data_IF_320998586246
#
_entry.id   IF_320998586246
#
_cell.length_a   1.000
_cell.length_b   1.000
_cell.length_c   1.000
_cell.angle_alpha   90.00
_cell.angle_beta   90.00
_cell.angle_gamma   90.00
#
_symmetry.space_group_name_H-M   'P 1'
#
loop_
_entity.id
_entity.type
_entity.pdbx_description
1 polymer ?
#
# COMPACT_ATOMS: atom_id res chain seq x y z
N UNK A 1 15.76 -5.92 -2.13
CA UNK A 1 15.76 -5.97 -0.40
C UNK A 1 14.51 -6.08 -0.55
N UNK A 2 14.10 -6.33 0.59
CA UNK A 2 12.51 -7.45 1.07
C UNK A 2 12.12 -7.25 2.31
N UNK A 3 10.89 -6.70 2.43
CA UNK A 3 10.25 -6.74 3.87
C UNK A 3 10.65 -8.33 4.61
N UNK A 4 10.64 -8.17 6.14
CA UNK A 4 10.47 -10.07 6.61
C UNK A 4 9.92 -9.81 7.72
N UNK A 5 9.49 -11.33 8.21
CA UNK A 5 8.86 -11.44 9.40
C UNK A 5 9.79 -12.16 10.34
N UNK A 6 9.18 -11.25 11.46
CA UNK A 6 9.84 -12.20 12.45
C UNK A 6 9.08 -12.91 13.37
N UNK A 7 10.00 -13.84 14.83
CA UNK A 7 9.36 -14.53 15.50
C UNK A 7 7.54 -14.25 16.26
N UNK A 8 7.61 -12.57 16.26
CA UNK A 8 6.67 -12.19 17.14
C UNK A 8 5.48 -12.72 16.30
N UNK A 9 5.31 -13.31 14.74
CA UNK A 9 4.20 -13.58 14.24
C UNK A 9 3.78 -14.50 14.97
N UNK A 10 1.94 -14.24 14.73
CA UNK A 10 1.30 -14.91 15.53
C UNK A 10 0.46 -15.84 13.98
N UNK A 11 0.82 -15.84 13.24
CA UNK A 11 -0.32 -16.30 12.21
C UNK A 11 -0.92 -15.85 11.37
N UNK A 12 -1.66 -14.79 11.96
CA UNK A 12 -3.07 -13.88 11.38
C UNK A 12 -3.63 -14.06 10.22
N UNK A 13 -2.31 -13.99 9.00
CA UNK A 13 -3.28 -13.79 8.04
C UNK A 13 -3.36 -12.73 7.37
N UNK A 14 -3.12 -11.50 8.16
CA UNK A 14 -3.72 -9.93 8.23
C UNK A 14 -2.59 -9.15 6.49
N UNK A 15 -1.44 -10.06 7.06
CA UNK A 15 -0.55 -9.15 5.37
C UNK A 15 -0.88 -10.10 4.52
N UNK A 16 -1.01 -11.17 4.14
CA UNK A 16 -1.36 -12.25 3.39
C UNK A 16 -2.64 -11.62 2.00
N UNK A 17 -3.29 -10.81 2.64
CA UNK A 17 -4.78 -10.13 2.51
C UNK A 17 -3.99 -8.61 1.38
N UNK A 18 -3.23 -8.06 2.01
CA UNK A 18 -2.54 -6.85 1.87
C UNK A 18 -1.79 -6.88 0.95
N UNK A 19 -0.81 -8.19 0.51
CA UNK A 19 0.31 -8.41 -0.19
C UNK A 19 -0.16 -8.00 -2.06
N UNK A 20 0.29 -7.10 -2.48
CA UNK A 20 -0.25 -6.77 -3.77
C UNK A 20 0.30 -7.59 -5.18
N UNK A 21 1.74 -8.32 -4.44
CA UNK A 21 2.54 -9.46 -5.18
C UNK A 21 2.45 -10.75 -5.52
N UNK A 22 1.12 -10.66 -3.63
CA UNK A 22 1.08 -12.19 -3.22
C UNK A 22 2.53 -13.02 -2.80
N UNK A 23 3.41 -11.86 -2.30
CA UNK A 23 5.00 -12.37 -2.08
C UNK A 23 4.72 -13.28 -0.30
N UNK A 24 3.99 -12.97 0.24
CA UNK A 24 3.51 -13.76 1.53
C UNK A 24 2.97 -14.87 1.58
N UNK A 25 3.64 -15.88 2.26
CA UNK A 25 3.25 -17.32 2.00
C UNK A 25 2.93 -18.12 3.76
N UNK A 26 2.20 -18.89 3.87
CA UNK A 26 2.00 -19.16 5.29
C UNK A 26 0.51 -19.78 6.04
N UNK A 27 0.46 -20.19 6.75
CA UNK A 27 -0.84 -21.19 7.30
C UNK A 27 -0.98 -20.60 8.49
N UNK A 28 -2.59 -20.41 8.60
CA UNK A 28 -3.06 -19.96 9.80
C UNK A 28 -2.45 -20.51 10.97
N UNK A 29 -1.69 -19.45 12.51
CA UNK A 29 -1.06 -19.84 13.44
C UNK A 29 0.40 -20.12 13.13
N UNK A 30 0.62 -20.30 11.91
CA UNK A 30 1.77 -20.46 11.85
C UNK A 30 2.89 -19.23 11.14
N UNK A 31 4.11 -19.03 11.46
CA UNK A 31 4.68 -17.89 11.26
C UNK A 31 5.13 -17.76 9.69
N UNK A 32 4.14 -16.63 9.39
CA UNK A 32 4.38 -16.25 7.55
C UNK A 32 6.02 -16.41 6.94
N UNK A 33 6.43 -16.41 5.78
CA UNK A 33 7.33 -16.13 5.00
C UNK A 33 7.16 -14.63 3.79
N UNK A 34 7.96 -14.01 3.82
CA UNK A 34 8.33 -13.12 2.56
C UNK A 34 8.90 -13.80 1.67
N UNK A 35 8.48 -13.74 0.09
CA UNK A 35 9.19 -14.13 -0.81
C UNK A 35 9.89 -12.50 -1.30
N UNK A 36 11.67 -12.40 -1.31
CA UNK A 36 12.21 -11.54 -1.25
C UNK A 36 12.03 -11.07 -2.91
N UNK A 37 11.68 -12.05 -3.70
CA UNK A 37 11.95 -11.51 -5.31
C UNK A 37 10.43 -11.40 -5.70
N UNK A 38 9.69 -11.44 -4.67
CA UNK A 38 8.17 -11.44 -5.07
C UNK A 38 7.66 -9.81 -4.39
N UNK A 39 8.89 -10.05 -3.30
CA UNK A 39 8.08 -8.61 -2.39
C UNK A 39 8.81 -6.81 -3.14
N UNK A 40 8.13 -6.13 -3.11
CA UNK A 40 7.71 -4.92 -3.81
C UNK A 40 8.27 -3.50 -3.39
N UNK A 41 8.49 -4.22 -1.90
CA UNK A 41 9.10 -3.17 -0.61
C UNK A 41 7.99 -2.20 -0.40
N UNK A 42 6.81 -2.40 -0.30
CA UNK A 42 5.41 -1.35 0.00
C UNK A 42 5.00 -1.04 0.93
N UNK A 43 5.09 -1.90 2.16
CA UNK A 43 4.99 -1.70 3.12
C UNK A 43 3.71 -2.01 4.03
N UNK A 44 2.62 -2.50 3.18
CA UNK A 44 1.47 -2.58 3.07
C UNK A 44 1.14 -3.84 4.28
N UNK A 45 2.06 -4.67 4.17
CA UNK A 45 2.22 -5.66 5.38
C UNK A 45 2.32 -5.59 6.90
N UNK A 46 3.68 -4.27 6.79
CA UNK A 46 3.83 -3.70 7.89
C UNK A 46 2.82 -3.01 9.02
N UNK A 47 1.66 -1.86 8.04
CA UNK A 47 0.73 -1.16 8.47
C UNK A 47 -0.76 -2.13 9.50
N UNK A 48 -0.38 -3.74 8.78
CA UNK A 48 -1.86 -4.41 9.33
C UNK A 48 -1.01 -5.77 10.11
N UNK A 49 0.17 -5.74 10.31
CA UNK A 49 0.79 -6.66 11.40
C UNK A 49 0.31 -5.97 13.02
N UNK A 50 -0.55 -6.80 13.79
CA UNK A 50 -1.38 -6.68 14.77
C UNK A 50 0.00 -6.61 16.01
N UNK A 51 1.20 -7.94 15.66
CA UNK A 51 2.47 -7.88 16.75
C UNK A 51 3.49 -7.02 16.73
N UNK A 52 3.43 -6.31 15.35
CA UNK A 52 4.15 -5.53 14.53
C UNK A 52 5.85 -6.46 13.98
N UNK A 53 5.51 -7.62 13.39
CA UNK A 53 6.30 -8.67 13.34
C UNK A 53 7.00 -8.61 11.81
N UNK A 54 6.51 -7.86 11.71
CA UNK A 54 7.26 -7.23 9.61
C UNK A 54 8.50 -5.88 10.63
N UNK A 55 9.51 -6.38 9.69
CA UNK A 55 10.84 -5.48 9.33
C UNK A 55 11.10 -5.07 8.29
N UNK A 56 10.90 -3.50 8.20
CA UNK A 56 11.41 -3.28 6.40
C UNK A 56 12.94 -3.59 5.97
N UNK A 57 13.22 -2.92 4.81
CA UNK A 57 14.42 -3.62 3.65
C UNK A 57 15.54 -3.03 4.88
N UNK A 58 15.34 -1.99 6.20
CA UNK A 58 16.65 -1.58 6.91
C UNK A 58 16.89 -2.11 7.79
N UNK A 59 15.71 -3.55 7.83
CA UNK A 59 15.55 -3.73 9.37
C UNK A 59 14.81 -3.23 10.39
N UNK A 60 13.87 -2.35 9.96
CA UNK A 60 13.10 -1.63 11.22
C UNK A 60 12.30 -2.12 11.25
N UNK A 61 11.46 -1.93 12.91
CA UNK A 61 9.95 -2.50 13.12
C UNK A 61 9.23 -1.56 12.10
N UNK A 62 7.93 -2.05 11.06
CA UNK A 62 7.00 -1.36 10.89
C UNK A 62 6.11 -1.20 11.77
N UNK A 63 4.86 0.06 11.74
CA UNK A 63 4.23 0.68 12.95
C UNK A 63 3.37 0.10 12.18
N UNK A 64 2.07 -0.56 13.43
CA UNK A 64 0.80 -0.80 13.19
C UNK A 64 -0.14 0.26 13.22
N UNK A 65 -1.21 0.47 12.34
CA UNK A 65 -2.03 1.55 12.26
C UNK A 65 -3.64 0.87 12.66
N UNK A 66 -4.02 1.80 13.17
CA UNK A 66 -5.73 1.16 13.50
C UNK A 66 -6.46 1.53 11.52
N UNK A 67 -7.27 0.99 11.45
CA UNK A 67 -7.77 0.47 10.21
C UNK A 67 -8.74 2.10 9.80
N UNK A 68 -8.56 2.98 10.30
CA UNK A 68 -8.85 4.07 9.83
C UNK A 68 -7.74 4.97 9.26
N UNK A 69 -6.67 4.64 9.99
CA UNK A 69 -5.67 5.36 10.07
C UNK A 69 -4.56 4.25 8.34
N UNK A 70 -4.47 3.47 8.21
CA UNK A 70 -3.86 2.95 7.31
C UNK A 70 -4.07 3.72 5.53
N UNK A 71 -2.84 3.63 5.33
CA UNK A 71 -2.18 4.21 3.66
C UNK A 71 -3.15 3.87 2.89
N UNK A 72 -3.67 5.26 2.08
CA UNK A 72 -4.70 5.23 1.35
C UNK A 72 -4.08 6.45 -0.03
N UNK A 73 -4.23 6.04 -1.11
CA UNK A 73 -3.80 6.70 -1.91
C UNK A 73 -5.04 7.83 -2.39
N UNK A 74 -4.64 9.02 -2.71
CA UNK A 74 -5.40 10.29 -2.81
C UNK A 74 -4.78 11.30 -4.06
N UNK A 75 -5.82 11.34 -4.74
CA UNK A 75 -5.84 11.82 -6.25
C UNK A 75 -5.65 13.20 -6.15
N UNK A 76 -4.78 13.59 -6.66
CA UNK A 76 -4.69 15.74 -6.98
C UNK A 76 -5.52 15.82 -8.13
N UNK A 77 -7.01 16.01 -8.77
CA UNK A 77 -7.72 16.02 -9.87
C UNK A 77 -7.08 16.90 -10.77
N UNK A 78 -6.33 18.15 -10.37
CA UNK A 78 -5.97 18.95 -11.36
C UNK A 78 -4.63 18.65 -12.11
N UNK A 79 -4.10 17.34 -11.69
CA UNK A 79 -2.97 16.96 -12.15
C UNK A 79 -3.84 15.91 -13.16
N UNK A 80 -4.38 15.31 -12.57
CA UNK A 80 -5.15 13.54 -13.44
C UNK A 80 -5.27 14.06 -15.09
N UNK A 81 -4.94 13.48 -15.74
CA UNK A 81 -5.43 13.66 -17.50
C UNK A 81 -6.18 12.60 -17.51
N UNK A 82 -6.98 11.77 -16.88
CA UNK A 82 -8.06 10.97 -17.18
C UNK A 82 -7.64 9.71 -18.03
N UNK A 83 -8.41 9.85 -19.04
CA UNK A 83 -8.96 8.44 -19.73
C UNK A 83 -7.76 8.05 -20.88
N UNK A 84 -6.87 9.69 -20.64
CA UNK A 84 -5.66 9.45 -21.60
C UNK A 84 -4.63 8.79 -21.07
N UNK A 85 -4.44 8.20 -19.65
CA UNK A 85 -3.78 7.59 -18.84
C UNK A 85 -3.89 6.20 -18.42
N UNK A 86 -4.67 6.08 -17.89
CA UNK A 86 -5.13 5.18 -17.03
C UNK A 86 -4.42 3.96 -16.30
N UNK A 87 -3.29 4.66 -15.98
CA UNK A 87 -2.19 3.86 -15.61
C UNK A 87 -2.32 3.21 -14.42
N UNK A 88 -2.53 4.51 -13.59
CA UNK A 88 -2.94 3.93 -12.07
C UNK A 88 -3.99 2.74 -11.84
N UNK A 89 -4.94 2.82 -12.56
CA UNK A 89 -6.06 1.97 -12.91
C UNK A 89 -5.83 0.59 -13.05
N UNK A 90 -4.74 0.66 -14.21
CA UNK A 90 -4.40 -0.85 -14.65
C UNK A 90 -3.34 -1.44 -14.22
N UNK A 91 -2.82 -0.30 -13.28
CA UNK A 91 -1.79 -1.65 -12.37
C UNK A 91 -2.00 -2.01 -10.92
N UNK A 92 -3.22 -1.14 -10.22
CA UNK A 92 -3.91 -1.34 -9.27
C UNK A 92 -4.47 -3.07 -9.02
N UNK A 93 -3.54 -3.86 -8.22
CA UNK A 93 -4.26 -5.17 -8.22
C UNK A 93 -5.49 -5.38 -7.63
N UNK A 94 -5.97 -4.45 -6.74
CA UNK A 94 -6.90 -4.75 -6.08
C UNK A 94 -8.60 -3.94 -6.23
N UNK A 95 -8.55 -3.32 -7.66
CA UNK A 95 -9.33 -2.73 -8.63
C UNK A 95 -10.17 -1.32 -7.88
N UNK A 96 -9.14 -0.61 -6.93
CA UNK A 96 -9.71 0.62 -6.22
C UNK A 96 -9.45 2.08 -6.62
N UNK A 97 -9.12 1.75 -8.29
CA UNK A 97 -9.35 2.98 -8.93
C UNK A 97 -10.24 3.03 -10.12
N UNK A 98 -10.88 4.08 -10.61
CA UNK A 98 -11.57 3.68 -11.51
C UNK A 98 -11.81 5.50 -11.98
N UNK A 99 -12.28 5.32 -13.38
CA UNK A 99 -12.71 6.80 -13.76
C UNK A 99 -14.08 7.53 -13.74
N UNK A 100 -14.42 8.86 -13.17
CA UNK A 100 -15.42 9.18 -13.22
C UNK A 100 -15.27 10.47 -14.17
N UNK A 101 -16.56 10.54 -14.90
CA UNK A 101 -16.75 11.64 -15.91
C UNK A 101 -17.74 12.34 -14.99
N UNK A 102 -17.37 13.60 -14.87
CA UNK A 102 -18.13 14.56 -14.05
C UNK A 102 -19.64 14.85 -15.18
N UNK A 103 -20.32 15.23 -14.90
CA UNK A 103 -21.78 15.71 -15.38
C UNK A 103 -21.67 16.68 -16.22
N UNK A 104 -20.29 17.68 -16.27
CA UNK A 104 -20.61 18.82 -16.42
C UNK A 104 -19.83 18.58 -18.18
N UNK A 105 -20.46 18.74 -18.94
CA UNK A 105 -20.25 18.40 -20.67
C UNK A 105 -18.35 19.14 -20.94
N UNK A 106 -18.16 19.78 -20.30
CA UNK A 106 -16.54 19.92 -20.71
C UNK A 106 -15.32 19.36 -20.39
N UNK A 107 -15.41 18.59 -19.86
CA UNK A 107 -14.82 17.08 -19.39
C UNK A 107 -14.63 16.15 -19.90
N UNK A 108 -14.37 15.66 -20.69
CA UNK A 108 -14.15 14.28 -21.83
C UNK A 108 -13.32 12.82 -21.68
N UNK A 109 -12.43 14.03 -20.58
CA UNK A 109 -11.39 12.57 -20.18
C UNK A 109 -11.36 12.37 -18.52
N UNK A 110 -12.36 12.47 -18.00
CA UNK A 110 -12.48 11.91 -16.75
C UNK A 110 -11.18 12.18 -15.38
N UNK A 111 -11.46 11.90 -14.63
CA UNK A 111 -10.85 11.66 -13.58
C UNK A 111 -10.68 10.34 -12.68
N UNK A 112 -9.79 9.70 -12.40
CA UNK A 112 -9.15 8.60 -11.88
C UNK A 112 -9.67 8.95 -10.10
N UNK A 113 -10.44 8.42 -9.44
CA UNK A 113 -11.30 8.46 -8.40
C UNK A 113 -10.62 7.04 -7.64
N UNK A 114 -10.63 7.03 -6.41
CA UNK A 114 -10.35 5.95 -5.45
C UNK A 114 -11.56 5.58 -4.17
N UNK A 115 -11.39 4.06 -4.44
CA UNK A 115 -12.86 3.03 -3.55
C UNK A 115 -11.50 2.59 -2.06
N UNK A 116 -11.77 3.95 -1.04
CA UNK A 116 -10.76 3.84 -0.12
C UNK A 116 -10.93 2.23 1.03
N UNK A 117 -12.11 0.93 0.49
CA UNK A 117 -12.06 -0.09 1.12
C UNK A 117 -11.53 -0.94 0.61
N UNK A 118 -11.11 -0.65 -1.25
CA UNK A 118 -9.97 -1.81 -1.30
C UNK A 118 -8.50 -0.85 -1.35
N UNK A 119 -8.06 -0.05 -1.69
CA UNK A 119 -7.40 0.32 -1.18
C UNK A 119 -6.20 -0.25 -0.03
N UNK A 120 -5.05 -0.50 -0.58
CA UNK A 120 -3.99 -1.12 0.52
C UNK A 120 -2.53 -0.34 1.04
N UNK A 121 -2.68 0.87 0.31
CA UNK A 121 -1.59 1.91 0.30
C UNK A 121 -0.61 1.15 -0.72
N UNK A 122 -0.50 0.19 -1.26
CA UNK A 122 0.63 -0.54 -1.95
C UNK A 122 1.54 0.15 -2.81
N UNK A 123 1.15 1.32 -3.12
CA UNK A 123 2.06 2.50 -3.53
C UNK A 123 2.61 2.64 -5.04
N UNK A 124 1.66 1.12 -6.26
CA UNK A 124 1.73 1.35 -7.08
C UNK A 124 1.23 2.11 -8.02
N UNK A 125 0.18 2.88 -7.80
CA UNK A 125 -0.45 3.46 -8.80
C UNK A 125 0.30 5.18 -8.15
N UNK A 126 1.17 5.34 -7.10
CA UNK A 126 2.13 6.22 -7.04
C UNK A 126 3.06 6.23 -7.94
N UNK A 127 3.57 5.07 -8.13
CA UNK A 127 4.77 5.03 -8.89
C UNK A 127 4.26 4.73 -10.55
N UNK A 128 3.43 4.72 -11.31
CA UNK A 128 2.87 4.84 -12.13
C UNK A 128 2.54 6.04 -12.68
N UNK A 129 1.92 6.57 -11.75
CA UNK A 129 1.42 8.56 -12.18
C UNK A 129 2.71 9.06 -12.49
N UNK A 130 3.26 9.36 -14.05
CA UNK A 130 4.40 10.21 -14.13
C UNK A 130 3.38 11.76 -14.34
N UNK A 131 2.71 11.69 -14.17
CA UNK A 131 1.68 13.67 -13.91
C UNK A 131 1.90 14.08 -12.34
N UNK A 132 2.61 13.20 -10.88
CA UNK A 132 2.59 13.70 -10.17
C UNK A 132 0.88 13.92 -9.45
N UNK A 133 -0.04 13.25 -9.95
CA UNK A 133 -1.76 13.19 -9.50
C UNK A 133 -1.65 12.24 -8.15
N UNK A 134 -1.44 11.19 -7.71
CA UNK A 134 -1.43 10.26 -7.13
C UNK A 134 -0.24 10.18 -5.84
N UNK A 135 -0.97 10.32 -4.76
CA UNK A 135 0.58 9.80 -3.68
C UNK A 135 -0.48 9.32 -2.48
N UNK A 136 0.58 8.73 -1.84
CA UNK A 136 -0.49 7.94 -0.58
C UNK A 136 0.07 8.36 0.98
N UNK A 137 -0.91 8.22 1.60
CA UNK A 137 -1.00 9.26 2.97
C UNK A 137 -1.32 8.16 4.13
N UNK A 138 -0.27 8.17 5.03
CA UNK A 138 1.14 8.66 5.17
C UNK A 138 1.77 8.48 4.72
N UNK A 139 3.09 9.31 4.55
CA UNK A 139 4.18 8.58 3.52
C UNK A 139 4.74 7.52 4.12
N UNK A 140 5.96 7.01 3.30
CA UNK A 140 6.53 5.76 3.83
C UNK A 140 6.99 6.08 5.28
N UNK A 141 8.01 7.30 5.24
CA UNK A 141 8.62 7.34 6.47
C UNK A 141 8.22 7.50 7.90
N UNK A 142 6.52 7.58 7.48
CA UNK A 142 5.98 7.40 8.97
C UNK A 142 5.14 5.91 9.54
N UNK A 143 6.00 5.22 8.31
CA UNK A 143 5.25 3.92 8.56
C UNK A 143 6.05 2.83 9.21
N UNK A 144 6.91 3.59 9.88
CA UNK A 144 8.21 2.58 10.87
C UNK A 144 8.02 2.93 12.21
N UNK A 145 8.40 2.58 12.97
CA UNK A 145 8.67 2.84 14.75
C UNK A 145 10.25 4.21 14.58
N UNK A 146 10.24 5.27 15.36
CA UNK A 146 11.33 5.88 15.61
C UNK A 146 12.40 5.48 16.01
N UNK A 147 13.54 5.50 15.26
CA UNK A 147 14.77 4.76 15.76
C UNK A 147 14.90 5.02 17.25
N UNK A 148 14.94 6.14 17.91
CA UNK A 148 14.99 6.43 19.24
C UNK A 148 14.29 5.40 20.67
N UNK A 149 13.34 4.87 19.76
CA UNK A 149 12.46 4.43 20.58
C UNK A 149 13.19 2.31 20.85
N UNK A 150 13.91 2.13 19.56
CA UNK A 150 14.43 0.82 19.55
C UNK A 150 16.31 0.70 20.92
N UNK A 151 16.12 2.04 21.17
CA UNK A 151 17.65 2.08 21.90
C UNK A 151 17.61 2.10 23.39
N UNK A 152 16.00 1.73 23.66
CA UNK A 152 15.61 1.41 25.09
C UNK A 152 15.54 0.06 25.83
#
# INVERSE_FOLDING_TARGET
MSYTIIETCIGCTACTKRCPTGAISGERQIIHVIDPELCIDCGACGVVCPPEAILDELGDVCKTFNRKEWPKAIVIEDNCIGSGCELCINICPFDALSLQYPETVTDFFGVATLDPKKCTGCRLCEEACGWGAIYIDPPRELLKKPVAEAVA
#
